data_IF_715497297940
#
_entry.id   IF_715497297940
#
_cell.length_a   1.000
_cell.length_b   1.000
_cell.length_c   1.000
_cell.angle_alpha   90.00
_cell.angle_beta   90.00
_cell.angle_gamma   90.00
#
_symmetry.space_group_name_H-M   'P 1'
#
loop_
_entity.id
_entity.type
_entity.pdbx_description
1 polymer ?
#
# COMPACT_ATOMS: atom_id res chain seq x y z
N UNK A 1 13.36 -7.51 -23.33
CA UNK A 1 12.88 -6.51 -22.94
C UNK A 1 11.20 -6.78 -22.56
N UNK A 2 10.77 -6.55 -21.12
CA UNK A 2 9.28 -6.62 -20.81
C UNK A 2 8.29 -6.31 -21.99
N UNK A 3 7.01 -6.95 -21.90
CA UNK A 3 6.41 -6.57 -23.01
C UNK A 3 5.29 -5.26 -22.42
N UNK A 4 5.42 -4.56 -23.30
CA UNK A 4 4.68 -3.33 -22.45
C UNK A 4 3.17 -3.68 -23.64
N UNK A 5 2.35 -3.76 -23.90
CA UNK A 5 1.12 -3.29 -24.60
C UNK A 5 0.71 -1.94 -25.13
N UNK A 6 0.99 -0.81 -26.45
CA UNK A 6 0.90 0.23 -26.41
C UNK A 6 -0.36 0.72 -26.21
N UNK A 7 -1.26 0.31 -26.13
CA UNK A 7 -2.94 0.75 -25.81
C UNK A 7 -3.40 0.08 -24.55
N UNK A 8 -2.81 0.21 -23.61
CA UNK A 8 -3.50 -0.90 -22.56
C UNK A 8 -4.69 0.39 -21.32
N UNK A 9 -5.81 -0.52 -21.52
CA UNK A 9 -6.99 0.76 -21.20
C UNK A 9 -7.36 -0.41 -19.54
N UNK A 10 -7.20 -1.17 -19.40
CA UNK A 10 -7.06 -1.83 -18.46
C UNK A 10 -6.51 -1.28 -16.91
N UNK A 11 -7.43 -2.27 -15.27
CA UNK A 11 -6.16 -1.40 -14.34
C UNK A 11 -5.49 -0.67 -14.56
N UNK A 12 -4.67 0.30 -13.55
CA UNK A 12 -3.14 1.03 -13.80
C UNK A 12 -1.98 -0.03 -13.14
N UNK A 13 -2.54 -1.33 -12.69
CA UNK A 13 -1.75 -2.63 -12.25
C UNK A 13 -2.03 -3.66 -12.93
N UNK A 14 -1.52 -4.26 -14.21
CA UNK A 14 -1.70 -4.98 -14.98
C UNK A 14 -0.72 -5.72 -14.76
N UNK A 15 -1.27 -7.49 -14.56
CA UNK A 15 -0.42 -8.61 -14.21
C UNK A 15 1.14 -8.65 -15.14
N UNK A 16 0.83 -8.29 -16.01
CA UNK A 16 2.45 -8.43 -17.35
C UNK A 16 3.60 -7.55 -16.04
N UNK A 17 2.97 -6.45 -15.63
CA UNK A 17 4.05 -5.45 -15.12
C UNK A 17 4.82 -6.87 -13.68
N UNK A 18 3.90 -7.07 -13.17
CA UNK A 18 4.83 -8.78 -12.07
C UNK A 18 5.39 -9.37 -12.58
N UNK A 19 5.62 -9.81 -13.99
CA UNK A 19 6.48 -11.01 -14.53
C UNK A 19 7.51 -10.23 -14.91
N UNK A 20 7.30 -8.41 -15.28
CA UNK A 20 8.87 -7.89 -15.06
C UNK A 20 9.25 -7.54 -14.46
N UNK A 21 8.95 -8.00 -13.46
CA UNK A 21 9.82 -7.58 -12.26
C UNK A 21 9.84 -6.35 -11.75
N UNK A 22 8.43 -5.01 -12.70
CA UNK A 22 8.91 -3.68 -12.36
C UNK A 22 7.74 -3.54 -11.68
N UNK A 23 7.45 -4.55 -10.53
CA UNK A 23 5.96 -3.67 -9.20
C UNK A 23 6.43 -2.53 -8.52
N UNK A 24 5.95 -0.93 -9.44
CA UNK A 24 5.79 0.07 -8.40
C UNK A 24 5.21 -0.64 -7.24
N UNK A 25 5.02 -0.78 -6.08
CA UNK A 25 4.10 -1.25 -5.29
C UNK A 25 3.62 0.14 -4.62
N UNK A 26 1.92 -0.03 -4.66
CA UNK A 26 1.83 0.89 -4.13
C UNK A 26 1.65 1.47 -3.02
N UNK A 27 1.63 2.35 -2.51
CA UNK A 27 1.17 2.89 -0.71
C UNK A 27 0.28 2.17 -0.10
N UNK A 28 -0.23 1.45 -1.09
CA UNK A 28 -1.18 0.37 -0.05
C UNK A 28 -0.61 -0.81 0.07
N UNK A 29 0.14 -1.12 -0.73
CA UNK A 29 0.89 -2.21 -1.13
C UNK A 29 2.15 -2.44 0.26
N UNK A 30 2.73 -1.19 0.15
CA UNK A 30 3.96 -0.70 1.14
C UNK A 30 3.18 -1.20 2.52
N UNK A 31 1.56 -0.38 2.96
CA UNK A 31 1.43 -0.29 4.28
C UNK A 31 1.48 -2.40 4.69
N UNK A 32 0.31 -3.13 3.94
CA UNK A 32 0.56 -4.40 4.04
C UNK A 32 1.82 -4.88 4.30
N UNK A 33 3.07 -4.67 3.59
CA UNK A 33 4.12 -5.35 3.55
C UNK A 33 4.33 -4.69 5.21
N UNK A 34 5.02 -3.55 5.59
CA UNK A 34 5.24 -3.07 7.06
C UNK A 34 4.73 -3.35 8.05
N UNK A 35 2.93 -3.30 7.69
CA UNK A 35 2.52 -3.85 8.63
C UNK A 35 2.49 -5.64 9.15
N UNK A 36 2.89 -6.67 7.48
CA UNK A 36 3.53 -7.89 8.23
C UNK A 36 4.53 -7.82 9.15
N UNK A 37 5.73 -6.75 8.54
CA UNK A 37 6.89 -7.30 9.19
C UNK A 37 6.65 -6.72 10.76
N UNK A 38 5.66 -5.72 10.82
CA UNK A 38 5.95 -5.25 11.85
C UNK A 38 4.89 -6.53 13.12
N UNK A 39 4.76 -7.46 12.51
CA UNK A 39 3.41 -8.38 13.27
C UNK A 39 1.92 -7.47 13.42
N UNK A 40 1.31 -6.79 12.49
CA UNK A 40 0.23 -5.56 13.08
C UNK A 40 -1.06 -6.32 12.28
N UNK A 41 -1.87 -6.76 13.32
CA UNK A 41 -3.07 -7.25 13.05
C UNK A 41 -3.98 -6.20 12.01
N UNK A 42 -5.01 -6.07 11.50
CA UNK A 42 -5.69 -5.79 10.96
C UNK A 42 -6.86 -4.70 11.74
N UNK A 43 -6.95 -5.58 12.86
CA UNK A 43 -7.71 -4.81 13.98
C UNK A 43 -6.55 -3.34 14.91
N UNK A 44 -5.56 -4.00 14.87
CA UNK A 44 -4.59 -2.70 15.55
C UNK A 44 -4.45 -1.46 14.31
N UNK A 45 -4.47 -2.07 13.17
CA UNK A 45 -4.54 -1.28 12.05
C UNK A 45 -5.59 -0.19 12.35
N UNK A 46 -6.92 -0.64 12.42
CA UNK A 46 -8.16 -0.07 12.53
C UNK A 46 -8.02 1.00 13.37
N UNK A 47 -7.93 0.54 14.67
CA UNK A 47 -7.78 1.45 16.03
C UNK A 47 -6.75 2.15 15.97
N UNK A 48 -5.35 2.03 15.18
CA UNK A 48 -4.70 3.33 15.26
C UNK A 48 -5.19 4.25 14.37
N UNK A 49 -5.73 3.87 13.11
CA UNK A 49 -6.17 4.44 11.82
C UNK A 49 -7.09 5.86 12.68
N UNK A 50 -8.37 4.89 13.44
CA UNK A 50 -9.26 5.87 13.75
C UNK A 50 -8.83 6.88 14.82
N UNK A 51 -7.60 6.17 15.51
CA UNK A 51 -7.12 7.22 16.76
C UNK A 51 -6.55 8.54 16.29
N UNK A 52 -5.47 8.33 15.15
CA UNK A 52 -4.36 9.25 14.53
C UNK A 52 -5.16 10.39 13.22
N UNK A 53 -6.44 9.35 12.35
CA UNK A 53 -6.60 10.30 11.05
C UNK A 53 -8.40 9.98 11.57
N UNK A 54 -8.75 9.83 12.59
CA UNK A 54 -10.50 9.23 12.07
C UNK A 54 -11.04 8.62 11.34
N UNK A 55 -10.06 7.72 10.99
CA UNK A 55 -10.38 7.08 9.41
C UNK A 55 -10.29 5.36 9.94
N UNK A 56 -11.35 4.90 9.10
CA UNK A 56 -11.57 3.56 9.63
C UNK A 56 -10.52 2.04 8.63
N UNK A 57 -10.73 3.04 7.33
CA UNK A 57 -9.65 2.28 6.20
C UNK A 57 -8.82 2.76 5.69
N UNK A 58 -7.60 2.00 5.22
CA UNK A 58 -6.82 2.31 4.80
C UNK A 58 -6.48 3.28 3.23
N UNK A 59 -7.62 2.84 2.20
CA UNK A 59 -8.30 3.19 1.25
C UNK A 59 -8.58 4.86 1.41
N UNK A 60 -9.51 5.02 3.03
CA UNK A 60 -9.68 6.50 3.27
C UNK A 60 -8.07 7.00 3.62
N UNK A 61 -7.26 6.94 3.52
CA UNK A 61 -5.83 7.86 3.94
C UNK A 61 -5.71 8.66 2.58
N UNK A 62 -4.89 9.52 2.48
CA UNK A 62 -4.19 10.52 1.57
C UNK A 62 -2.96 10.20 1.41
N UNK A 63 -2.41 10.18 0.26
CA UNK A 63 -1.04 9.77 0.26
C UNK A 63 -0.25 10.18 1.44
N UNK A 64 -0.18 11.64 1.94
CA UNK A 64 0.56 11.75 3.32
C UNK A 64 0.17 11.01 4.40
N UNK A 65 -0.84 10.74 4.62
CA UNK A 65 -1.36 9.95 6.04
C UNK A 65 -0.60 8.45 5.57
N UNK A 66 -0.80 8.20 4.35
CA UNK A 66 -0.16 6.52 4.22
C UNK A 66 1.44 6.50 4.25
N UNK A 67 1.88 8.04 4.28
CA UNK A 67 3.55 7.99 3.97
C UNK A 67 3.96 7.83 5.90
N UNK A 68 3.50 8.61 6.45
CA UNK A 68 3.32 8.92 7.66
C UNK A 68 3.19 7.66 8.48
N UNK A 69 1.88 6.97 7.91
CA UNK A 69 1.72 5.64 8.55
C UNK A 69 2.78 4.51 8.72
N UNK A 70 3.11 4.46 7.21
CA UNK A 70 4.11 3.45 6.83
C UNK A 70 5.44 3.94 7.87
N UNK A 71 5.81 4.79 7.84
CA UNK A 71 7.13 5.83 8.66
C UNK A 71 6.97 5.16 9.66
N UNK A 72 5.41 5.49 10.47
CA UNK A 72 5.69 4.91 11.97
C UNK A 72 5.25 3.26 11.97
N UNK A 73 5.41 2.44 10.76
CA UNK A 73 5.49 1.10 11.15
C UNK A 73 6.92 0.78 10.96
N UNK A 74 7.39 1.87 10.27
CA UNK A 74 8.90 1.05 10.21
C UNK A 74 9.65 1.17 11.36
N UNK A 75 9.71 2.40 12.26
CA UNK A 75 9.77 2.91 13.56
C UNK A 75 9.76 1.99 14.58
N UNK A 76 8.78 0.89 14.75
CA UNK A 76 8.40 0.19 15.36
C UNK A 76 9.02 -1.12 15.47
#
# INVERSE_FOLDING_TARGET
>A
MPYTPAEWTGPPDPCWKLIAGVIELSLDDQILVEMCFAGWKVTQAQEYLQENYSKTRRRELTEEEKKHFIEYLRRI
#
